data_IF_768269946427
#
_entry.id   IF_768269946427
#
_cell.length_a   1.000
_cell.length_b   1.000
_cell.length_c   1.000
_cell.angle_alpha   90.00
_cell.angle_beta   90.00
_cell.angle_gamma   90.00
#
_symmetry.space_group_name_H-M   'P 1'
#
loop_
_entity.id
_entity.type
_entity.pdbx_description
1 polymer ?
#
# COMPACT_ATOMS: atom_id res chain seq x y z
N UNK A 1 7.07 -18.57 -24.31
CA UNK A 1 6.40 -18.60 -23.18
C UNK A 1 7.28 -17.96 -22.23
N UNK A 2 6.90 -16.62 -21.48
CA UNK A 2 7.23 -16.42 -20.31
C UNK A 2 6.35 -16.63 -19.44
N UNK A 3 6.55 -16.95 -18.47
CA UNK A 3 5.93 -17.78 -17.50
C UNK A 3 5.28 -16.66 -16.60
N UNK A 4 4.28 -15.92 -16.45
CA UNK A 4 3.25 -15.32 -15.65
C UNK A 4 3.54 -15.81 -14.44
N UNK A 5 4.64 -15.29 -13.07
CA UNK A 5 4.88 -15.58 -11.69
C UNK A 5 3.72 -14.77 -11.19
N UNK A 6 2.24 -16.10 -10.93
CA UNK A 6 1.63 -15.00 -9.92
C UNK A 6 1.85 -14.89 -8.30
N UNK A 7 2.50 -13.74 -8.24
CA UNK A 7 2.78 -13.62 -6.54
C UNK A 7 2.21 -13.12 -6.06
N UNK A 8 1.74 -13.01 -4.99
CA UNK A 8 0.65 -12.41 -3.69
C UNK A 8 1.38 -11.24 -2.62
N UNK A 9 1.32 -10.48 -3.25
CA UNK A 9 1.37 -9.27 -2.17
C UNK A 9 0.80 -8.91 -1.33
N UNK A 10 0.99 -9.04 0.42
CA UNK A 10 0.33 -9.00 1.36
C UNK A 10 0.93 -8.09 2.18
N UNK A 11 0.45 -6.87 2.49
CA UNK A 11 0.88 -5.83 3.36
C UNK A 11 -0.06 -5.40 4.39
N UNK A 12 0.17 -5.02 5.28
CA UNK A 12 0.16 -4.83 6.65
C UNK A 12 0.51 -3.21 7.42
N UNK A 13 -0.51 -2.25 6.79
CA UNK A 13 -0.01 -0.93 7.75
C UNK A 13 -1.02 -0.45 9.19
N UNK A 14 -0.01 -0.07 10.29
CA UNK A 14 -0.65 0.24 11.37
C UNK A 14 -0.51 1.58 11.52
N UNK A 15 -1.47 2.27 11.62
CA UNK A 15 -1.49 3.74 12.17
C UNK A 15 -1.93 4.04 13.58
N UNK A 16 -0.86 4.71 14.77
CA UNK A 16 -1.53 4.50 15.85
C UNK A 16 -1.41 5.82 15.89
N UNK A 17 -2.89 6.47 16.36
CA UNK A 17 -3.18 7.56 17.09
C UNK A 17 -2.53 8.69 16.57
N UNK A 18 -2.83 8.97 14.70
CA UNK A 18 -2.41 10.15 13.95
C UNK A 18 -3.37 10.16 13.02
N UNK A 19 -3.88 11.46 12.56
CA UNK A 19 -4.13 11.89 11.23
C UNK A 19 -3.22 11.77 10.33
N UNK A 20 -3.92 10.71 9.10
CA UNK A 20 -3.21 10.01 7.75
C UNK A 20 -4.11 10.14 6.95
N UNK A 21 -3.68 10.16 5.57
CA UNK A 21 -3.98 9.36 4.66
C UNK A 21 -3.70 8.61 3.89
N UNK A 22 -4.52 7.51 4.00
CA UNK A 22 -3.11 6.55 2.99
C UNK A 22 -3.73 5.94 1.91
N UNK A 23 -3.11 5.42 0.71
CA UNK A 23 -3.57 5.36 -0.14
C UNK A 23 -2.48 4.25 -0.69
N UNK A 24 -2.89 3.20 -1.73
CA UNK A 24 -2.14 2.31 -2.73
C UNK A 24 -1.92 2.09 -3.78
N UNK A 25 -1.29 2.17 -4.92
CA UNK A 25 -1.25 1.82 -6.20
C UNK A 25 -0.30 1.10 -6.81
N UNK A 26 -0.70 0.21 -7.53
CA UNK A 26 0.03 -0.29 -8.29
C UNK A 26 0.46 0.25 -9.41
N UNK A 27 2.08 0.21 -9.99
CA UNK A 27 2.15 0.85 -11.13
C UNK A 27 2.59 -0.63 -12.09
N UNK A 28 2.32 -0.99 -13.22
CA UNK A 28 3.10 -2.04 -13.99
C UNK A 28 4.27 -1.64 -14.82
N UNK A 29 5.14 -2.49 -14.70
CA UNK A 29 6.38 -2.22 -15.91
C UNK A 29 6.32 -2.14 -17.08
N UNK A 30 5.01 -2.51 -17.56
CA UNK A 30 5.16 -2.01 -18.98
C UNK A 30 4.54 -0.79 -19.77
N UNK A 31 5.06 -0.23 -20.51
CA UNK A 31 5.09 1.06 -21.14
C UNK A 31 3.73 1.74 -21.17
N UNK A 32 2.72 0.50 -21.41
CA UNK A 32 1.30 0.98 -21.57
C UNK A 32 0.21 1.03 -20.59
N UNK A 33 0.92 0.53 -19.41
CA UNK A 33 0.28 -0.31 -18.28
C UNK A 33 -0.22 0.97 -17.69
N UNK A 34 -1.65 0.67 -16.96
CA UNK A 34 -1.86 1.47 -16.22
C UNK A 34 -1.94 1.03 -14.53
N UNK A 35 -2.74 2.34 -13.95
CA UNK A 35 -2.02 2.51 -12.78
C UNK A 35 -3.41 1.83 -11.76
N UNK A 36 -3.21 0.63 -10.87
CA UNK A 36 -4.16 0.46 -10.79
C UNK A 36 -4.24 0.66 -8.95
N UNK A 37 -5.55 1.64 -8.59
CA UNK A 37 -5.87 1.82 -7.20
C UNK A 37 -5.99 0.84 -6.45
N UNK A 38 -5.49 0.45 -5.68
CA UNK A 38 -5.33 -0.50 -4.80
C UNK A 38 -6.12 -0.40 -3.63
N UNK A 39 -6.27 1.08 -2.63
CA UNK A 39 -6.52 1.29 -2.28
C UNK A 39 -6.92 3.20 -2.49
N UNK A 40 -8.06 3.30 -2.43
CA UNK A 40 -8.46 5.23 -2.29
C UNK A 40 -8.24 5.43 -1.49
N UNK A 41 -7.70 6.69 -1.66
CA UNK A 41 -7.64 8.14 -0.10
C UNK A 41 -8.45 7.46 0.86
N UNK A 42 -8.13 6.83 1.91
CA UNK A 42 -9.15 6.95 3.23
C UNK A 42 -7.92 7.51 4.25
N UNK A 43 -8.80 8.76 5.19
CA UNK A 43 -8.51 9.19 6.18
C UNK A 43 -8.42 8.59 7.37
N UNK A 44 -7.57 8.77 7.88
CA UNK A 44 -7.84 7.98 9.09
C UNK A 44 -7.56 8.62 10.41
N UNK A 45 -8.00 8.78 11.55
CA UNK A 45 -8.34 9.86 13.01
C UNK A 45 -7.43 8.71 13.81
N UNK A 46 -6.55 9.78 14.57
CA UNK A 46 -6.26 9.33 16.20
C UNK A 46 -6.63 8.57 16.82
N UNK A 47 -8.06 8.46 17.13
CA UNK A 47 -9.38 7.70 17.56
C UNK A 47 -9.71 6.44 17.06
N UNK A 48 -9.12 6.58 16.05
CA UNK A 48 -9.26 5.67 14.95
C UNK A 48 -8.08 4.18 15.11
N UNK A 49 -8.04 2.91 16.24
CA UNK A 49 -7.02 2.22 16.04
C UNK A 49 -7.28 1.54 14.46
N UNK A 50 -6.14 1.86 13.48
CA UNK A 50 -6.76 1.35 11.86
C UNK A 50 -5.61 0.66 11.63
N UNK A 51 -5.99 -0.40 11.56
CA UNK A 51 -5.35 -1.98 11.30
C UNK A 51 -5.44 -1.74 9.39
N UNK A 52 -4.90 -1.53 8.70
CA UNK A 52 -4.78 -1.76 7.13
C UNK A 52 -4.34 -3.43 6.89
N UNK A 53 -5.07 -4.58 6.51
CA UNK A 53 -4.67 -5.50 5.82
C UNK A 53 -5.26 -5.49 4.70
N UNK A 54 -4.19 -5.81 3.43
CA UNK A 54 -4.44 -5.62 2.48
C UNK A 54 -3.63 -6.77 1.23
N UNK A 55 -4.03 -7.28 0.35
CA UNK A 55 -3.49 -8.08 -0.45
C UNK A 55 -4.15 -8.27 -1.99
N UNK A 56 -2.96 -8.32 -2.60
CA UNK A 56 -2.98 -8.05 -4.35
C UNK A 56 -2.39 -8.90 -5.20
N UNK A 57 -2.90 -9.86 -5.77
CA UNK A 57 -2.51 -10.61 -6.67
C UNK A 57 -2.18 -9.76 -7.93
N UNK A 58 -0.74 -10.05 -8.16
CA UNK A 58 0.45 -9.48 -9.00
C UNK A 58 0.09 -10.83 -10.30
N UNK A 59 -0.85 -10.49 -11.50
CA UNK A 59 -0.84 -11.07 -12.38
C UNK A 59 -0.40 -10.64 -13.72
N UNK A 60 0.58 -9.72 -13.69
CA UNK A 60 1.60 -8.91 -14.39
C UNK A 60 2.70 -8.57 -13.98
N UNK A 61 4.10 -8.83 -14.81
CA UNK A 61 5.63 -8.18 -14.30
C UNK A 61 5.06 -6.76 -13.52
N UNK A 62 5.64 -6.81 -12.29
CA UNK A 62 5.46 -5.20 -11.53
C UNK A 62 6.75 -4.65 -11.47
N UNK A 63 6.56 -3.28 -11.92
CA UNK A 63 7.93 -2.45 -11.42
C UNK A 63 8.09 -2.14 -9.55
N UNK A 64 7.19 -1.62 -9.31
CA UNK A 64 6.71 -0.94 -8.10
C UNK A 64 5.54 -1.11 -7.47
N UNK A 65 5.03 -1.73 -6.13
CA UNK A 65 3.75 -1.47 -5.48
C UNK A 65 4.07 0.01 -4.72
N UNK A 66 3.63 1.18 -4.77
CA UNK A 66 3.37 2.40 -4.34
C UNK A 66 2.32 2.34 -3.19
N UNK A 67 3.01 2.41 -1.74
CA UNK A 67 2.49 2.48 -0.83
C UNK A 67 2.20 4.24 -0.10
N UNK A 68 1.59 5.14 -0.37
CA UNK A 68 1.70 6.82 0.11
C UNK A 68 0.72 6.83 1.45
N UNK A 69 1.60 7.59 2.54
CA UNK A 69 0.65 7.85 3.80
C UNK A 69 1.17 9.28 3.88
N UNK A 70 0.11 10.13 3.62
CA UNK A 70 0.35 11.56 3.52
C UNK A 70 -0.53 12.35 4.87
N UNK A 71 0.74 12.76 5.20
CA UNK A 71 0.44 12.99 6.86
C UNK A 71 0.48 15.36 7.18
N UNK A 72 -0.46 15.97 7.06
CA UNK A 72 -0.99 17.03 7.06
C UNK A 72 -0.26 17.62 8.30
N UNK A 73 0.01 16.99 9.13
CA UNK A 73 0.49 17.68 10.85
C UNK A 73 1.59 17.27 11.01
N UNK A 74 2.30 18.21 10.45
CA UNK A 74 3.83 18.34 10.85
C UNK A 74 4.72 18.39 12.01
N UNK A 75 3.88 18.49 13.21
CA UNK A 75 4.31 19.30 14.25
C UNK A 75 4.84 18.28 15.73
N UNK A 76 4.80 16.99 15.02
CA UNK A 76 5.48 15.99 15.86
C UNK A 76 6.17 14.39 15.04
N UNK A 77 7.20 14.03 15.77
CA UNK A 77 7.74 12.57 15.05
C UNK A 77 6.26 11.58 15.86
N UNK A 78 6.63 10.87 14.69
CA UNK A 78 5.56 10.22 14.45
C UNK A 78 5.72 8.51 14.16
N UNK A 79 5.34 7.22 14.87
CA UNK A 79 5.32 5.59 14.58
C UNK A 79 4.91 5.10 13.59
N UNK A 80 5.46 5.17 12.56
CA UNK A 80 4.55 4.04 11.58
C UNK A 80 5.05 2.29 11.95
N UNK A 81 4.04 1.60 11.94
CA UNK A 81 4.40 -0.06 11.73
C UNK A 81 3.94 -0.14 10.41
N UNK A 82 5.21 -0.76 9.30
CA UNK A 82 4.85 -1.44 8.14
C UNK A 82 5.46 -2.78 8.20
N UNK A 83 4.79 -3.96 7.80
CA UNK A 83 5.49 -5.23 7.14
C UNK A 83 4.31 -5.49 6.22
N UNK A 84 5.74 -6.12 5.39
CA UNK A 84 4.78 -6.72 4.03
C UNK A 84 5.39 -8.53 3.73
N UNK A 85 4.88 -8.80 3.25
CA UNK A 85 5.06 -10.76 2.80
C UNK A 85 4.64 -10.60 1.40
N UNK A 86 5.56 -11.05 0.84
CA UNK A 86 5.27 -11.97 -0.69
C UNK A 86 5.19 -13.46 -0.41
N UNK A 87 3.76 -13.93 -1.02
CA UNK A 87 3.87 -15.20 -0.70
C UNK A 87 4.45 -15.29 -2.96
N UNK A 88 5.19 -16.55 -3.12
CA UNK A 88 5.15 -17.10 -4.19
C UNK A 88 4.26 -17.91 -4.89
#
# INVERSE_FOLDING_TARGET
MMYIQTSLLVWEVRVVAWEVTYRAKFVPSVEDGYIVILQKSRKFSPSDESFICNSFKIGEPCKVVVLTIDNPTSKKKKKLLYRSKTKP
#
